data_IF_781034937905
#
_entry.id   IF_781034937905
#
_cell.length_a   1.000
_cell.length_b   1.000
_cell.length_c   1.000
_cell.angle_alpha   90.00
_cell.angle_beta   90.00
_cell.angle_gamma   90.00
#
_symmetry.space_group_name_H-M   'P 1'
#
loop_
_entity.id
_entity.type
_entity.pdbx_description
1 polymer ?
#
# COMPACT_ATOMS: atom_id res chain seq x y z
N UNK A 1 78.40 50.55 102.19
CA UNK A 1 77.22 50.08 101.95
C UNK A 1 76.09 51.25 101.84
N UNK A 2 75.50 51.21 100.99
CA UNK A 2 74.25 51.91 100.80
C UNK A 2 73.53 52.02 98.94
N UNK A 3 72.61 51.56 98.13
CA UNK A 3 72.60 51.77 97.22
C UNK A 3 71.48 52.96 96.62
N UNK A 4 71.27 52.85 95.64
CA UNK A 4 69.98 53.29 94.31
C UNK A 4 70.59 53.31 93.06
N UNK A 5 69.57 52.68 92.28
CA UNK A 5 70.02 52.42 90.96
C UNK A 5 68.63 53.48 90.58
N UNK A 6 68.66 53.68 89.09
CA UNK A 6 67.76 54.46 88.43
C UNK A 6 68.20 54.46 86.97
N UNK A 7 68.33 53.44 85.82
CA UNK A 7 66.94 53.08 85.38
C UNK A 7 67.23 53.57 83.89
N UNK A 8 67.34 53.15 82.88
CA UNK A 8 66.98 53.62 81.25
C UNK A 8 66.03 53.44 80.90
N UNK A 9 65.32 54.19 80.00
CA UNK A 9 64.40 53.68 79.19
C UNK A 9 64.83 54.28 77.69
N UNK A 10 65.24 53.08 76.79
CA UNK A 10 65.62 53.37 75.55
C UNK A 10 64.01 53.31 74.69
N UNK A 11 63.46 54.37 73.66
CA UNK A 11 62.62 54.19 72.52
C UNK A 11 62.79 53.45 71.50
N UNK A 12 62.43 52.23 70.98
CA UNK A 12 62.64 51.96 70.08
C UNK A 12 61.58 52.63 68.49
N UNK A 13 62.03 53.68 67.80
CA UNK A 13 61.25 54.29 66.77
C UNK A 13 60.24 52.95 65.37
N UNK A 14 59.26 52.45 65.95
CA UNK A 14 58.83 51.27 64.80
C UNK A 14 58.13 52.44 63.18
N UNK A 15 59.52 51.97 62.30
CA UNK A 15 59.10 52.42 60.91
C UNK A 15 58.57 51.01 60.35
N UNK A 16 56.94 51.24 59.66
CA UNK A 16 56.02 50.20 59.67
C UNK A 16 56.72 50.41 57.84
N UNK A 17 56.81 49.67 57.35
CA UNK A 17 57.31 48.95 56.12
C UNK A 17 55.52 48.61 55.03
N UNK A 18 55.11 49.36 54.20
CA UNK A 18 53.68 48.70 53.87
C UNK A 18 53.99 47.75 53.01
N UNK A 19 53.06 46.44 53.03
CA UNK A 19 53.49 44.95 52.95
C UNK A 19 51.84 44.81 52.36
N UNK A 20 51.44 45.48 50.76
CA UNK A 20 50.98 44.82 49.71
C UNK A 20 51.36 44.08 49.12
N UNK A 21 51.04 42.78 48.97
CA UNK A 21 51.69 41.83 48.74
C UNK A 21 50.03 41.31 47.93
N UNK A 22 49.51 41.74 46.55
CA UNK A 22 48.20 41.64 46.23
C UNK A 22 47.58 40.31 46.27
N UNK A 23 46.41 40.19 46.23
CA UNK A 23 45.40 39.14 46.87
C UNK A 23 46.33 37.66 46.13
N UNK A 24 46.45 36.75 46.68
CA UNK A 24 46.98 35.52 46.42
C UNK A 24 46.10 34.78 45.31
N UNK A 25 45.93 34.90 44.32
CA UNK A 25 44.66 34.17 43.31
C UNK A 25 44.85 32.57 43.48
N UNK A 26 43.69 32.13 45.05
CA UNK A 26 43.97 30.18 44.82
C UNK A 26 42.47 29.80 44.11
N UNK A 27 43.48 28.93 43.25
CA UNK A 27 42.38 28.38 42.65
C UNK A 27 41.99 26.89 43.57
N UNK A 28 40.65 26.56 44.05
CA UNK A 28 40.11 26.02 44.47
C UNK A 28 40.19 24.87 43.42
N UNK A 29 40.50 23.35 43.57
CA UNK A 29 40.34 22.27 42.94
C UNK A 29 39.25 21.59 43.53
N UNK A 30 38.16 22.20 43.29
CA UNK A 30 36.53 21.83 43.84
C UNK A 30 36.71 20.09 42.52
N UNK A 31 36.79 19.31 43.40
CA UNK A 31 36.68 17.92 42.79
C UNK A 31 35.35 17.41 42.77
N UNK A 32 34.71 17.41 41.46
CA UNK A 32 32.94 17.23 41.67
C UNK A 32 33.48 15.62 41.32
N UNK A 33 32.94 15.06 42.37
CA UNK A 33 32.09 13.89 42.53
C UNK A 33 30.44 13.48 41.79
N UNK A 34 30.30 12.81 40.82
CA UNK A 34 29.14 12.25 40.33
C UNK A 34 28.87 11.16 40.58
N UNK A 35 29.23 10.22 41.58
CA UNK A 35 28.92 8.94 42.24
C UNK A 35 27.58 8.74 42.82
N UNK A 36 27.01 10.30 43.21
CA UNK A 36 25.61 9.88 43.92
C UNK A 36 24.37 10.41 42.67
N UNK A 37 25.13 10.81 41.29
CA UNK A 37 23.75 11.74 40.74
C UNK A 37 22.77 10.81 40.17
N UNK A 38 21.42 9.95 40.96
CA UNK A 38 20.59 9.86 40.45
C UNK A 38 19.67 10.81 39.26
N UNK A 39 19.93 9.68 38.42
CA UNK A 39 18.61 10.29 37.49
C UNK A 39 17.04 10.57 38.07
N UNK A 40 16.75 11.66 38.29
CA UNK A 40 15.30 11.72 38.97
C UNK A 40 14.44 12.02 37.79
N UNK A 41 13.36 11.02 37.19
CA UNK A 41 12.46 11.33 35.95
C UNK A 41 11.47 12.30 36.29
N UNK A 42 11.30 13.18 35.46
CA UNK A 42 10.33 14.11 35.16
C UNK A 42 9.13 13.42 34.66
N UNK A 43 7.84 12.95 35.28
CA UNK A 43 6.74 12.43 34.81
C UNK A 43 6.00 13.44 33.81
N UNK A 44 6.61 14.62 33.45
CA UNK A 44 5.90 15.27 32.71
C UNK A 44 6.84 15.41 31.06
N UNK A 45 7.70 14.79 31.34
CA UNK A 45 8.40 14.62 29.66
C UNK A 45 8.13 13.23 29.10
N UNK A 46 8.08 12.41 30.38
CA UNK A 46 6.62 10.61 30.03
C UNK A 46 5.93 11.29 29.11
N UNK A 47 4.97 11.97 29.43
CA UNK A 47 3.84 12.20 29.17
C UNK A 47 4.21 13.02 27.80
N UNK A 48 5.04 13.88 27.40
CA UNK A 48 5.21 14.66 26.23
C UNK A 48 5.98 13.28 25.29
N UNK A 49 6.60 12.67 25.45
CA UNK A 49 7.00 11.37 24.21
C UNK A 49 6.10 10.68 24.29
N UNK A 50 4.74 9.86 25.02
CA UNK A 50 4.04 8.86 24.69
C UNK A 50 3.32 10.16 23.69
N UNK A 51 2.73 11.12 24.09
CA UNK A 51 2.38 12.11 23.16
C UNK A 51 3.38 12.00 21.40
N UNK A 52 4.19 11.88 21.58
CA UNK A 52 5.11 12.28 20.29
C UNK A 52 5.21 10.52 20.05
N UNK A 53 5.03 9.99 20.62
CA UNK A 53 5.24 8.18 20.06
C UNK A 53 3.57 8.15 19.42
N UNK A 54 2.23 8.47 20.30
CA UNK A 54 1.61 8.19 19.37
C UNK A 54 0.88 9.13 18.20
N UNK A 55 1.46 10.24 18.16
CA UNK A 55 1.71 11.14 16.84
C UNK A 55 2.66 10.28 15.60
N UNK A 56 3.73 9.74 16.16
CA UNK A 56 4.33 9.25 15.23
C UNK A 56 3.99 8.12 14.35
N UNK A 57 3.07 7.33 15.55
CA UNK A 57 2.54 5.91 15.29
C UNK A 57 1.23 6.25 14.43
N UNK A 58 0.20 7.48 14.89
CA UNK A 58 -0.36 7.63 13.55
C UNK A 58 -0.01 8.12 12.15
N UNK A 59 1.01 9.01 12.44
CA UNK A 59 1.45 9.55 11.11
C UNK A 59 1.98 8.07 10.41
N UNK A 60 2.68 6.95 10.67
CA UNK A 60 3.19 6.04 10.26
C UNK A 60 1.86 5.54 9.75
N UNK A 61 0.75 4.90 10.50
CA UNK A 61 -0.24 4.33 10.21
C UNK A 61 -1.06 4.96 8.75
N UNK A 62 -1.08 5.84 8.66
CA UNK A 62 -1.63 7.36 7.46
C UNK A 62 -0.67 6.96 6.28
N UNK A 63 0.49 6.81 6.36
CA UNK A 63 1.33 6.85 5.25
C UNK A 63 1.11 5.11 4.94
N UNK A 64 1.61 4.00 5.60
CA UNK A 64 1.57 3.12 5.49
C UNK A 64 0.00 2.18 4.87
N UNK A 65 -1.04 2.73 5.04
CA UNK A 65 -2.33 2.96 4.85
C UNK A 65 -2.34 3.65 3.55
N UNK A 66 -1.90 4.26 3.44
CA UNK A 66 -1.60 5.42 1.91
C UNK A 66 -1.00 4.18 0.70
N UNK A 67 0.15 4.30 1.37
CA UNK A 67 1.06 2.89 0.26
C UNK A 67 0.02 1.60 -0.20
N UNK A 68 -0.05 1.05 0.65
CA UNK A 68 -0.81 0.10 0.84
C UNK A 68 -1.69 0.02 0.08
N UNK A 69 -3.01 0.90 -0.02
CA UNK A 69 -3.88 1.29 -0.71
C UNK A 69 -3.72 1.92 -2.62
N UNK A 70 -2.33 2.01 -2.17
CA UNK A 70 -1.35 3.06 -3.62
C UNK A 70 -1.37 1.23 -4.28
N UNK A 71 -0.87 0.61 -4.00
CA UNK A 71 -0.05 -0.85 -3.88
C UNK A 71 -0.87 -1.40 -4.60
N UNK A 72 -2.28 -1.83 -3.82
CA UNK A 72 -3.64 -2.67 -4.28
C UNK A 72 -4.35 -1.58 -5.09
N UNK A 73 -4.26 -0.71 -5.80
CA UNK A 73 -5.15 0.08 -7.14
C UNK A 73 -3.86 -0.31 -7.77
N UNK A 74 -2.52 -0.08 -7.87
CA UNK A 74 -1.82 -1.08 -8.99
C UNK A 74 -2.04 -2.31 -9.78
N UNK A 75 -2.15 -3.19 -8.75
CA UNK A 75 -2.73 -4.42 -8.87
C UNK A 75 -4.01 -4.48 -9.33
N UNK A 76 -4.94 -3.95 -8.98
CA UNK A 76 -6.42 -3.79 -9.60
C UNK A 76 -6.81 -3.17 -11.01
N UNK A 77 -5.45 -2.16 -11.51
CA UNK A 77 -5.47 -1.67 -12.82
C UNK A 77 -5.09 -2.63 -13.71
N UNK A 78 -3.96 -3.41 -13.11
CA UNK A 78 -3.48 -4.39 -14.43
C UNK A 78 -4.90 -5.60 -14.71
N UNK A 79 -4.94 -5.81 -13.33
CA UNK A 79 -6.33 -7.23 -13.49
C UNK A 79 -6.87 -6.66 -14.69
N UNK A 80 -7.39 -5.12 -13.80
CA UNK A 80 -8.52 -4.70 -14.80
C UNK A 80 -8.39 -4.90 -16.74
N UNK A 81 -7.21 -4.59 -16.88
CA UNK A 81 -6.58 -4.71 -18.45
C UNK A 81 -6.48 -5.26 -18.58
N UNK A 82 -6.26 -6.51 -18.03
CA UNK A 82 -5.87 -7.84 -18.92
C UNK A 82 -7.52 -8.58 -18.63
N UNK A 83 -8.72 -8.47 -18.17
CA UNK A 83 -10.06 -8.64 -18.41
C UNK A 83 -10.42 -7.95 -19.16
N UNK A 84 -10.15 -6.66 -19.61
CA UNK A 84 -10.58 -5.61 -20.83
C UNK A 84 -10.07 -6.60 -21.99
N UNK A 85 -8.58 -7.00 -22.27
CA UNK A 85 -8.11 -7.09 -23.35
C UNK A 85 -8.83 -9.01 -23.36
N UNK A 86 -9.00 -10.14 -22.46
CA UNK A 86 -9.76 -11.18 -22.62
C UNK A 86 -11.31 -10.84 -23.19
N UNK A 87 -11.85 -9.86 -22.22
CA UNK A 87 -13.04 -9.28 -23.07
C UNK A 87 -13.47 -8.98 -24.71
N UNK A 88 -12.17 -8.34 -24.93
CA UNK A 88 -11.98 -7.22 -26.28
C UNK A 88 -11.78 -8.75 -27.36
N UNK A 89 -11.06 -9.80 -26.84
CA UNK A 89 -10.47 -10.62 -27.71
C UNK A 89 -12.17 -11.93 -28.30
N UNK A 90 -12.40 -12.04 -26.84
CA UNK A 90 -14.02 -12.70 -27.05
C UNK A 90 -14.77 -12.03 -28.09
N UNK A 91 -15.04 -10.91 -27.92
CA UNK A 91 -15.93 -10.04 -28.72
C UNK A 91 -15.40 -10.01 -29.61
N UNK A 92 -14.14 -10.15 -30.22
CA UNK A 92 -13.55 -10.05 -31.82
C UNK A 92 -13.40 -11.79 -32.36
N UNK A 93 -13.72 -12.33 -31.84
CA UNK A 93 -13.96 -14.04 -32.31
C UNK A 93 -15.39 -13.97 -32.56
N UNK A 94 -16.31 -13.80 -31.36
CA UNK A 94 -17.67 -13.28 -31.44
C UNK A 94 -17.59 -12.94 -32.60
N UNK A 95 -17.37 -12.00 -33.38
CA UNK A 95 -18.02 -11.11 -34.37
C UNK A 95 -17.53 -12.16 -35.75
N UNK A 96 -15.93 -12.60 -35.49
CA UNK A 96 -15.21 -13.52 -36.42
C UNK A 96 -16.30 -15.06 -36.86
N UNK A 97 -16.88 -15.41 -35.58
CA UNK A 97 -17.87 -16.36 -36.33
C UNK A 97 -19.27 -16.12 -36.60
N UNK A 98 -19.63 -15.25 -36.04
CA UNK A 98 -20.80 -14.78 -36.95
C UNK A 98 -20.84 -14.04 -38.30
N UNK A 99 -19.48 -13.73 -38.49
CA UNK A 99 -19.46 -13.76 -40.11
C UNK A 99 -19.26 -14.81 -41.01
N UNK A 100 -18.65 -15.37 -40.15
CA UNK A 100 -17.87 -17.28 -40.50
C UNK A 100 -19.67 -17.65 -41.17
N UNK A 101 -20.20 -17.90 -40.00
CA UNK A 101 -21.89 -18.07 -39.83
C UNK A 101 -22.66 -17.68 -40.83
N UNK A 102 -23.00 -16.40 -41.35
CA UNK A 102 -23.21 -15.62 -42.38
C UNK A 102 -23.11 -16.18 -44.01
N UNK A 103 -21.57 -16.05 -44.04
CA UNK A 103 -20.93 -16.52 -45.27
C UNK A 103 -21.19 -18.43 -45.50
N UNK A 104 -21.56 -18.74 -44.61
CA UNK A 104 -21.88 -20.48 -44.61
C UNK A 104 -23.50 -20.43 -44.66
N UNK A 105 -24.49 -19.66 -44.21
CA UNK A 105 -26.17 -19.41 -44.61
C UNK A 105 -26.09 -19.02 -45.50
N UNK A 106 -25.34 -18.43 -46.67
CA UNK A 106 -25.26 -17.43 -47.58
C UNK A 106 -26.42 -18.71 -48.68
N UNK A 107 -27.19 -18.44 -49.25
CA UNK A 107 -28.01 -19.48 -49.97
C UNK A 107 -27.35 -19.85 -51.64
N UNK A 108 -26.53 -19.02 -52.08
CA UNK A 108 -25.87 -18.51 -53.26
C UNK A 108 -24.76 -19.05 -52.98
N UNK A 109 -23.92 -19.88 -52.12
CA UNK A 109 -22.36 -20.27 -51.89
C UNK A 109 -23.23 -21.78 -51.52
N UNK A 110 -24.24 -22.16 -51.12
CA UNK A 110 -24.71 -23.22 -51.01
C UNK A 110 -25.22 -23.71 -51.98
N UNK A 111 -26.13 -23.26 -53.27
CA UNK A 111 -26.21 -23.62 -54.66
C UNK A 111 -25.33 -23.99 -55.57
N UNK A 112 -24.31 -22.95 -55.20
CA UNK A 112 -23.06 -23.50 -55.94
C UNK A 112 -22.30 -25.04 -55.64
N UNK A 113 -22.36 -24.75 -54.47
CA UNK A 113 -21.68 -25.96 -53.85
C UNK A 113 -22.79 -27.40 -54.10
N UNK A 114 -23.90 -27.44 -53.61
CA UNK A 114 -24.59 -28.16 -54.09
C UNK A 114 -24.49 -28.83 -55.90
N UNK A 115 -24.47 -27.99 -56.54
CA UNK A 115 -24.10 -28.19 -58.00
C UNK A 115 -23.13 -28.69 -58.55
N UNK A 116 -21.80 -28.40 -57.25
CA UNK A 116 -20.51 -29.01 -57.73
C UNK A 116 -20.59 -30.42 -57.00
N UNK A 117 -21.64 -30.70 -56.11
CA UNK A 117 -21.74 -31.92 -55.78
C UNK A 117 -22.62 -32.90 -56.86
N UNK A 118 -23.45 -32.38 -57.74
CA UNK A 118 -24.56 -33.27 -58.39
C UNK A 118 -25.39 -33.25 -58.25
N UNK A 119 -25.93 -32.82 -56.82
CA UNK A 119 -26.97 -32.00 -56.37
C UNK A 119 -27.68 -31.24 -57.49
N UNK A 120 -29.05 -31.32 -57.49
CA UNK A 120 -30.07 -30.28 -58.39
C UNK A 120 -31.61 -30.08 -57.45
N UNK A 121 -32.19 -29.08 -58.26
CA UNK A 121 -33.28 -28.58 -57.43
C UNK A 121 -34.68 -30.40 -57.46
N UNK A 122 -34.99 -30.20 -56.76
CA UNK A 122 -35.96 -31.14 -57.11
C UNK A 122 -37.11 -30.63 -57.72
N UNK A 123 -37.41 -31.56 -59.01
CA UNK A 123 -38.89 -31.01 -60.00
C UNK A 123 -40.22 -31.56 -58.75
N UNK A 124 -41.18 -30.43 -59.11
CA UNK A 124 -42.47 -30.18 -59.31
C UNK A 124 -43.22 -31.66 -59.02
N UNK A 125 -43.65 -32.36 -57.92
CA UNK A 125 -44.14 -33.15 -57.25
C UNK A 125 -42.70 -34.35 -56.54
N UNK A 126 -41.86 -33.95 -56.58
CA UNK A 126 -40.83 -34.94 -55.93
C UNK A 126 -40.74 -35.05 -54.83
N UNK A 127 -41.19 -34.13 -53.88
CA UNK A 127 -40.71 -34.06 -52.69
C UNK A 127 -42.40 -34.44 -51.83
N UNK A 128 -41.71 -35.87 -51.14
CA UNK A 128 -42.95 -36.59 -50.41
C UNK A 128 -42.65 -35.78 -48.73
N UNK A 129 -43.69 -34.85 -48.09
CA UNK A 129 -43.80 -34.53 -46.74
C UNK A 129 -43.98 -35.42 -46.10
N UNK A 130 -43.22 -36.55 -45.47
CA UNK A 130 -43.05 -37.37 -44.28
C UNK A 130 -44.26 -36.40 -43.47
N UNK A 131 -45.37 -36.17 -43.53
CA UNK A 131 -46.20 -36.65 -41.99
C UNK A 131 -45.72 -37.16 -41.17
N UNK A 132 -45.07 -36.41 -39.91
CA UNK A 132 -45.22 -37.37 -38.68
C UNK A 132 -46.01 -37.49 -38.04
N UNK A 133 -47.15 -38.48 -38.15
CA UNK A 133 -48.07 -39.50 -37.50
C UNK A 133 -47.91 -39.09 -36.19
N UNK A 134 -47.84 -38.25 -35.23
CA UNK A 134 -47.80 -38.62 -34.30
C UNK A 134 -48.85 -39.50 -33.08
N UNK A 135 -47.82 -40.51 -33.58
CA UNK A 135 -48.15 -41.73 -32.98
C UNK A 135 -48.15 -41.07 -31.10
N UNK A 136 -49.25 -40.90 -30.16
CA UNK A 136 -49.35 -40.09 -28.98
C UNK A 136 -48.32 -41.33 -27.99
N UNK A 137 -47.49 -41.89 -28.33
CA UNK A 137 -47.36 -43.17 -27.50
C UNK A 137 -45.43 -43.15 -27.19
N UNK A 138 -44.35 -42.44 -28.08
CA UNK A 138 -42.87 -42.21 -27.57
C UNK A 138 -42.87 -40.92 -26.70
N UNK A 139 -41.81 -40.75 -25.90
CA UNK A 139 -41.55 -39.58 -25.05
C UNK A 139 -40.25 -38.44 -26.20
N UNK A 140 -41.23 -37.64 -26.74
CA UNK A 140 -40.24 -36.69 -27.10
C UNK A 140 -38.81 -36.36 -26.38
N UNK A 141 -38.01 -36.82 -26.89
CA UNK A 141 -36.62 -36.06 -26.32
C UNK A 141 -35.76 -35.42 -26.96
N UNK A 142 -36.21 -34.29 -27.71
CA UNK A 142 -35.87 -33.25 -28.31
C UNK A 142 -36.58 -31.66 -27.56
N UNK A 143 -36.45 -31.07 -26.98
CA UNK A 143 -36.75 -29.64 -26.73
C UNK A 143 -35.71 -29.15 -26.94
N UNK A 144 -35.61 -28.13 -27.33
CA UNK A 144 -34.85 -27.04 -27.94
C UNK A 144 -35.39 -25.76 -26.75
N UNK A 145 -34.28 -26.00 -25.52
CA UNK A 145 -34.01 -25.03 -24.59
C UNK A 145 -33.57 -23.85 -25.72
N UNK A 146 -33.98 -22.81 -25.61
CA UNK A 146 -33.63 -21.33 -25.80
C UNK A 146 -32.53 -20.95 -25.10
N UNK A 147 -31.53 -20.93 -25.44
CA UNK A 147 -30.21 -20.76 -24.15
C UNK A 147 -30.42 -19.56 -24.19
N UNK A 148 -31.27 -19.00 -22.83
CA UNK A 148 -31.32 -18.13 -21.56
C UNK A 148 -29.60 -17.26 -21.37
N UNK A 149 -29.59 -16.07 -22.02
CA UNK A 149 -28.01 -14.93 -21.68
C UNK A 149 -28.37 -14.93 -20.27
N UNK A 150 -27.13 -15.56 -19.82
CA UNK A 150 -27.35 -15.20 -18.22
C UNK A 150 -26.50 -13.57 -17.90
N UNK A 151 -26.97 -12.74 -17.73
CA UNK A 151 -26.67 -11.42 -17.72
C UNK A 151 -25.96 -11.48 -16.24
N UNK A 152 -24.55 -11.43 -16.25
CA UNK A 152 -23.50 -11.06 -15.30
C UNK A 152 -23.49 -9.70 -14.94
N UNK A 153 -24.21 -9.49 -13.59
CA UNK A 153 -24.22 -7.92 -13.29
C UNK A 153 -23.26 -7.96 -12.45
#
# INVERSE_FOLDING_TARGET
MSAAAAINSAVPSSRRKSCWLGTPEIYFRKTIDNSRLVKVEDPRRAREMKYFGIALCCLFLLVMGYALQHFRAIEYGYQIESLRGQRDGLLEMNRALRLEEASLRDPERIDVMARKLGMQSPQPGQVMRLDVSTDVSTPVMASVTPISVVSAR
#
